data_IF_760614055745
#
_entry.id   IF_760614055745
#
_cell.length_a   1.000
_cell.length_b   1.000
_cell.length_c   1.000
_cell.angle_alpha   90.00
_cell.angle_beta   90.00
_cell.angle_gamma   90.00
#
_symmetry.space_group_name_H-M   'P 1'
#
loop_
_entity.id
_entity.type
_entity.pdbx_description
1 polymer ?
#
# COMPACT_ATOMS: atom_id res chain seq x y z
N UNK A 1 -27.08 18.30 35.93
CA UNK A 1 -26.36 18.62 35.21
C UNK A 1 -24.85 18.23 35.45
N UNK A 2 -24.21 18.80 37.14
CA UNK A 2 -23.23 18.28 37.29
C UNK A 2 -22.70 16.86 37.72
N UNK A 3 -23.85 16.16 37.78
CA UNK A 3 -23.86 14.06 37.95
C UNK A 3 -23.69 13.83 36.62
N UNK A 4 -24.44 14.22 35.00
CA UNK A 4 -23.86 13.63 33.53
C UNK A 4 -22.72 14.33 33.26
N UNK A 5 -21.80 15.64 34.09
CA UNK A 5 -20.76 15.98 33.58
C UNK A 5 -19.74 15.01 33.98
N UNK A 6 -20.08 14.61 35.91
CA UNK A 6 -19.19 13.39 36.54
C UNK A 6 -19.21 11.99 35.80
N UNK A 7 -20.40 11.94 35.32
CA UNK A 7 -20.45 10.47 34.42
C UNK A 7 -19.87 10.21 33.24
N UNK A 8 -19.66 11.37 32.11
CA UNK A 8 -19.23 10.96 31.34
C UNK A 8 -17.57 11.19 31.34
N UNK A 9 -17.03 11.87 32.36
CA UNK A 9 -15.77 12.18 32.64
C UNK A 9 -15.01 10.70 33.58
N UNK A 10 -16.22 9.95 34.10
CA UNK A 10 -15.91 8.54 34.47
C UNK A 10 -15.64 7.52 33.57
N UNK A 11 -16.79 7.38 31.92
CA UNK A 11 -16.93 6.45 30.92
C UNK A 11 -15.68 7.11 30.63
N UNK A 12 -14.65 8.54 30.35
CA UNK A 12 -13.59 9.05 29.47
C UNK A 12 -12.64 8.16 29.94
N UNK A 13 -12.16 8.07 30.90
CA UNK A 13 -11.77 7.52 32.03
C UNK A 13 -11.27 6.07 31.55
N UNK A 14 -12.35 5.16 32.21
CA UNK A 14 -12.91 3.73 31.74
C UNK A 14 -11.73 3.83 30.58
N UNK A 15 -12.56 4.34 29.17
CA UNK A 15 -12.41 4.10 27.92
C UNK A 15 -10.86 4.41 27.21
N UNK A 16 -10.07 5.56 28.66
CA UNK A 16 -8.78 5.32 27.89
C UNK A 16 -7.72 4.33 28.74
N UNK A 17 -8.13 3.73 29.86
CA UNK A 17 -7.62 2.36 30.77
C UNK A 17 -8.36 1.15 29.67
N UNK A 18 -8.53 0.89 29.67
CA UNK A 18 -9.59 -0.39 28.22
C UNK A 18 -8.65 0.05 26.95
N UNK A 19 -8.67 0.86 26.55
CA UNK A 19 -7.99 1.18 25.08
C UNK A 19 -6.23 0.60 25.05
N UNK A 20 -5.73 0.40 26.21
CA UNK A 20 -4.28 0.08 25.72
C UNK A 20 -4.06 -1.55 25.71
N UNK A 21 -5.48 -2.04 26.35
CA UNK A 21 -5.78 -3.74 26.98
C UNK A 21 -6.61 -3.87 25.61
N UNK A 22 -7.12 -3.39 24.97
CA UNK A 22 -7.78 -4.12 23.73
C UNK A 22 -6.78 -3.81 22.64
N UNK A 23 -5.80 -3.29 22.15
CA UNK A 23 -4.69 -2.56 21.62
C UNK A 23 -3.94 -3.72 21.81
N UNK A 24 -3.90 -4.47 22.86
CA UNK A 24 -2.51 -5.16 23.16
C UNK A 24 -2.85 -6.64 22.94
N UNK A 25 -4.56 -6.74 23.12
CA UNK A 25 -5.20 -7.78 22.67
C UNK A 25 -5.18 -8.18 21.06
N UNK A 26 -5.71 -7.18 20.27
CA UNK A 26 -4.94 -7.38 18.75
C UNK A 26 -4.46 -7.84 18.17
N UNK A 27 -3.04 -7.21 19.17
CA UNK A 27 -1.56 -7.54 18.81
C UNK A 27 -1.08 -8.41 19.31
N UNK A 28 -1.78 -9.54 19.82
CA UNK A 28 -1.43 -10.59 20.11
C UNK A 28 -1.91 -11.46 19.14
N UNK A 29 -3.33 -11.16 18.90
CA UNK A 29 -4.07 -12.11 18.13
C UNK A 29 -3.57 -12.05 16.62
N UNK A 30 -2.96 -11.16 16.14
CA UNK A 30 -2.41 -10.23 15.01
C UNK A 30 -1.19 -11.41 14.68
N UNK A 31 -0.55 -11.85 16.06
CA UNK A 31 0.59 -12.39 15.86
C UNK A 31 0.68 -13.80 16.17
N UNK A 32 -0.32 -14.39 16.81
CA UNK A 32 -0.64 -15.75 16.76
C UNK A 32 -1.26 -16.21 15.35
N UNK A 33 -2.40 -15.55 14.82
CA UNK A 33 -2.47 -15.98 13.27
C UNK A 33 -1.38 -16.04 12.81
N UNK A 34 -0.24 -14.68 12.59
CA UNK A 34 0.40 -14.82 11.61
C UNK A 34 1.76 -16.29 12.38
N UNK A 35 1.52 -16.09 13.38
CA UNK A 35 2.41 -17.92 13.66
C UNK A 35 1.90 -19.06 13.54
N UNK A 36 0.43 -19.16 13.31
CA UNK A 36 0.10 -20.22 13.01
C UNK A 36 0.29 -20.58 11.24
N UNK A 37 -0.30 -19.72 10.59
CA UNK A 37 0.02 -19.32 9.62
C UNK A 37 1.77 -19.83 8.64
N UNK A 38 2.85 -19.21 9.67
CA UNK A 38 4.08 -19.85 9.68
C UNK A 38 4.76 -21.17 9.80
N UNK A 39 3.74 -21.69 10.89
CA UNK A 39 3.68 -23.05 11.36
C UNK A 39 3.18 -24.25 10.04
N UNK A 40 1.86 -23.34 9.53
CA UNK A 40 1.14 -24.32 8.16
C UNK A 40 2.33 -24.58 7.15
N UNK A 41 2.90 -23.44 6.73
CA UNK A 41 3.71 -23.34 5.60
C UNK A 41 5.11 -23.82 6.11
N UNK A 42 5.90 -23.83 7.15
CA UNK A 42 6.92 -25.22 7.28
C UNK A 42 6.60 -26.02 7.34
N UNK A 43 4.74 -26.92 7.62
CA UNK A 43 4.80 -28.27 7.88
C UNK A 43 4.63 -28.83 6.24
N UNK A 44 3.96 -27.82 5.68
CA UNK A 44 3.70 -27.92 4.02
C UNK A 44 5.44 -28.25 3.34
N UNK A 45 6.25 -27.49 3.75
CA UNK A 45 7.85 -27.57 3.45
C UNK A 45 8.77 -29.03 3.54
N UNK A 46 7.54 -29.35 4.79
CA UNK A 46 8.24 -30.86 5.16
C UNK A 46 7.77 -32.17 5.10
N UNK A 47 6.60 -31.97 3.81
CA UNK A 47 5.91 -32.92 3.49
C UNK A 47 7.06 -33.40 2.36
N UNK A 48 7.25 -32.35 1.64
CA UNK A 48 8.44 -32.87 0.49
C UNK A 48 8.97 -33.61 0.51
N UNK A 49 9.71 -33.85 2.07
CA UNK A 49 10.66 -34.95 2.48
C UNK A 49 9.87 -36.08 3.08
N UNK A 50 9.26 -36.80 2.14
CA UNK A 50 8.32 -38.14 2.88
C UNK A 50 8.79 -39.15 2.10
N UNK A 51 9.17 -40.63 2.27
CA UNK A 51 9.34 -41.13 1.80
C UNK A 51 8.24 -42.04 0.44
N UNK A 52 6.69 -41.58 0.81
CA UNK A 52 5.79 -42.08 0.40
C UNK A 52 5.57 -41.32 -1.02
N UNK A 53 5.49 -41.73 -2.27
CA UNK A 53 5.56 -41.31 -2.92
C UNK A 53 4.56 -40.37 -3.63
N UNK A 54 2.68 -41.00 -3.12
CA UNK A 54 1.67 -40.25 -3.24
C UNK A 54 1.66 -39.41 -2.23
N UNK A 55 1.96 -38.80 -1.13
CA UNK A 55 2.30 -37.87 -0.21
C UNK A 55 3.12 -36.50 -1.09
N UNK A 56 4.19 -37.51 -1.64
CA UNK A 56 4.95 -36.26 -2.98
C UNK A 56 4.26 -35.73 -4.49
N UNK A 57 3.78 -36.48 -4.38
CA UNK A 57 2.60 -35.81 -5.74
C UNK A 57 1.72 -35.19 -5.69
N UNK A 58 1.03 -35.19 -4.18
CA UNK A 58 -0.05 -33.84 -3.56
C UNK A 58 0.84 -33.13 -2.89
N UNK A 59 1.87 -32.79 -2.63
CA UNK A 59 2.77 -31.80 -2.70
C UNK A 59 3.38 -30.85 -3.58
N UNK A 60 3.61 -32.17 -5.34
CA UNK A 60 3.87 -31.18 -6.08
C UNK A 60 2.89 -30.90 -7.06
N UNK A 61 1.13 -31.34 -6.76
CA UNK A 61 0.56 -30.38 -7.31
C UNK A 61 -0.15 -29.63 -6.42
N UNK A 62 0.03 -29.50 -5.03
CA UNK A 62 -0.27 -28.54 -4.02
C UNK A 62 1.01 -27.09 -4.66
N UNK A 63 2.20 -27.43 -4.92
CA UNK A 63 2.94 -26.39 -5.39
C UNK A 63 2.81 -25.82 -6.75
N UNK A 64 2.42 -26.53 -7.64
CA UNK A 64 1.84 -25.95 -9.24
C UNK A 64 0.61 -25.25 -8.61
N UNK A 65 -0.51 -25.69 -7.81
CA UNK A 65 -1.26 -24.94 -7.52
C UNK A 65 -1.55 -23.51 -7.19
N UNK A 66 -0.11 -23.18 -6.37
CA UNK A 66 0.04 -22.37 -6.06
C UNK A 66 1.63 -21.50 -6.44
N UNK A 67 2.31 -21.75 -7.58
CA UNK A 67 2.39 -21.12 -8.59
C UNK A 67 1.71 -20.54 -9.14
N UNK A 68 0.67 -21.42 -10.00
CA UNK A 68 -0.52 -20.95 -10.56
C UNK A 68 -0.75 -19.69 -9.64
N UNK A 69 -1.72 -19.83 -8.76
CA UNK A 69 -2.42 -18.48 -8.14
C UNK A 69 -1.28 -17.32 -7.66
N UNK A 70 -0.38 -17.43 -7.81
CA UNK A 70 0.63 -16.08 -7.89
C UNK A 70 0.76 -15.69 -8.93
N UNK A 71 0.66 -16.50 -9.94
CA UNK A 71 1.21 -15.57 -11.22
C UNK A 71 -0.38 -15.15 -11.52
N UNK A 72 -1.79 -15.82 -11.61
CA UNK A 72 -2.83 -14.95 -11.69
C UNK A 72 -2.79 -13.53 -10.90
N UNK A 73 -2.31 -13.77 -9.71
CA UNK A 73 -2.48 -12.23 -9.07
C UNK A 73 -1.46 -11.46 -9.42
N UNK A 74 -0.63 -11.82 -10.34
CA UNK A 74 0.70 -10.38 -10.50
C UNK A 74 -0.13 -10.41 -12.08
N UNK A 75 -0.77 -10.92 -12.60
CA UNK A 75 -1.70 -10.71 -13.87
C UNK A 75 -2.94 -9.91 -13.23
N UNK A 76 -3.31 -9.55 -12.38
CA UNK A 76 -4.51 -8.99 -12.18
C UNK A 76 -5.73 -10.03 -12.14
N UNK A 77 -5.34 -11.33 -12.49
CA UNK A 77 -6.67 -12.67 -12.69
C UNK A 77 -7.15 -12.48 -11.15
N UNK A 78 -7.66 -11.62 -9.65
CA UNK A 78 -7.80 -11.93 -8.51
C UNK A 78 -8.82 -13.04 -8.29
N UNK A 79 -9.97 -12.60 -8.99
CA UNK A 79 -11.16 -13.78 -8.60
C UNK A 79 -10.98 -14.85 -9.04
N UNK A 80 -10.33 -15.08 -9.66
CA UNK A 80 -9.51 -17.00 -10.34
C UNK A 80 -8.69 -17.30 -9.55
N UNK A 81 -7.86 -16.16 -8.75
CA UNK A 81 -6.84 -16.63 -8.03
C UNK A 81 -7.48 -17.32 -6.79
N UNK A 82 -8.72 -16.63 -5.99
CA UNK A 82 -8.88 -16.99 -4.83
C UNK A 82 -10.01 -18.39 -4.94
N UNK A 83 -10.54 -18.26 -6.39
CA UNK A 83 -11.41 -19.79 -6.54
C UNK A 83 -10.43 -20.69 -6.47
N UNK A 84 -9.27 -20.87 -7.23
CA UNK A 84 -7.74 -21.72 -7.21
C UNK A 84 -7.18 -22.10 -5.51
N UNK A 85 -7.24 -20.75 -5.02
CA UNK A 85 -6.32 -21.35 -3.21
C UNK A 85 -7.55 -21.99 -2.76
N UNK A 86 -9.14 -21.49 -3.26
CA UNK A 86 -10.48 -22.58 -2.16
C UNK A 86 -10.10 -23.88 -2.52
N UNK A 87 -10.56 -24.04 -3.67
CA UNK A 87 -10.68 -25.05 -4.62
C UNK A 87 -9.82 -26.32 -4.46
N UNK A 88 -8.25 -25.95 -4.04
CA UNK A 88 -7.26 -26.36 -3.84
C UNK A 88 -6.40 -26.30 -2.28
N UNK A 89 -7.57 -25.40 -1.56
CA UNK A 89 -7.29 -25.57 -0.15
C UNK A 89 -5.93 -25.01 0.49
N UNK A 90 -5.30 -24.26 -0.64
CA UNK A 90 -3.88 -23.31 -0.27
C UNK A 90 -3.93 -22.13 0.09
N UNK A 91 -5.03 -21.55 0.84
CA UNK A 91 -5.50 -20.34 0.70
C UNK A 91 -3.77 -19.54 2.11
N UNK A 92 -3.60 -20.53 3.05
CA UNK A 92 -2.35 -20.36 3.88
C UNK A 92 -1.40 -20.23 3.19
N UNK A 93 -1.35 -21.20 2.17
CA UNK A 93 0.04 -20.98 1.21
C UNK A 93 0.57 -19.89 0.27
N UNK A 94 -0.46 -19.23 0.22
CA UNK A 94 -0.41 -17.85 -0.84
C UNK A 94 -0.62 -16.72 -0.12
N UNK A 95 -0.43 -15.37 -0.50
CA UNK A 95 -0.20 -14.26 -0.21
C UNK A 95 -1.69 -13.58 -0.60
N UNK A 96 -2.71 -13.80 -0.73
CA UNK A 96 -3.77 -13.33 -1.22
C UNK A 96 -3.70 -11.51 -0.78
N UNK A 97 -3.99 -11.72 0.39
CA UNK A 97 -3.72 -10.42 0.94
C UNK A 97 -2.87 -9.47 0.49
N UNK A 98 -2.19 -9.79 -0.19
CA UNK A 98 -0.58 -8.62 -0.17
C UNK A 98 -0.95 -8.37 -1.41
N UNK A 99 -1.61 -9.05 -1.91
CA UNK A 99 -1.77 -8.76 -3.81
C UNK A 99 -3.59 -7.78 -3.79
N UNK A 100 -3.87 -8.12 -2.65
CA UNK A 100 -5.55 -7.18 -2.75
C UNK A 100 -5.45 -5.90 -2.52
N UNK A 101 -4.22 -5.71 -0.93
CA UNK A 101 -3.57 -4.16 -0.50
C UNK A 101 -3.37 -3.65 -1.88
N UNK A 102 -2.01 -4.37 -2.51
CA UNK A 102 -1.72 -3.84 -3.50
C UNK A 102 -2.66 -3.26 -4.55
N UNK A 103 -3.83 -4.20 -5.29
CA UNK A 103 -4.74 -3.58 -5.75
C UNK A 103 -5.44 -2.26 -5.72
N UNK A 104 -5.71 -2.28 -4.28
CA UNK A 104 -6.36 -1.37 -3.67
C UNK A 104 -5.83 -0.01 -3.60
N UNK A 105 -4.11 0.04 -3.40
CA UNK A 105 -3.69 0.97 -4.04
C UNK A 105 -3.46 1.54 -5.39
N UNK A 106 -3.41 0.38 -6.09
CA UNK A 106 -3.26 0.46 -7.47
C UNK A 106 -4.50 1.37 -7.97
N UNK A 107 -5.72 0.96 -7.77
CA UNK A 107 -7.14 1.32 -8.01
C UNK A 107 -7.24 2.73 -7.72
N UNK A 108 -6.70 3.02 -6.62
CA UNK A 108 -6.79 4.39 -6.02
C UNK A 108 -5.86 5.17 -7.16
N UNK A 109 -4.48 4.94 -7.42
CA UNK A 109 -3.81 5.80 -8.17
C UNK A 109 -4.23 6.14 -9.11
N UNK A 110 -5.21 5.09 -10.18
CA UNK A 110 -5.62 5.31 -11.33
C UNK A 110 -6.70 6.39 -11.34
N UNK A 111 -7.55 6.38 -9.97
CA UNK A 111 -8.59 7.43 -10.03
C UNK A 111 -7.58 8.89 -9.77
N UNK A 112 -6.62 9.17 -9.48
CA UNK A 112 -6.08 10.24 -8.88
C UNK A 112 -6.11 10.11 -7.96
N UNK A 113 -6.52 9.72 -6.90
CA UNK A 113 -6.65 9.61 -5.04
C UNK A 113 -5.41 9.07 -4.64
N UNK A 114 -4.60 10.01 -4.59
CA UNK A 114 -3.03 9.80 -3.38
C UNK A 114 -3.06 9.52 -2.13
N UNK A 115 -4.03 9.70 -1.40
CA UNK A 115 -4.21 9.38 0.19
C UNK A 115 -3.98 8.09 0.15
N UNK A 116 -4.75 6.81 -0.21
CA UNK A 116 -4.46 5.39 0.20
C UNK A 116 -2.83 5.34 0.26
N UNK A 117 -2.35 5.59 -0.97
CA UNK A 117 -1.09 5.22 -1.24
C UNK A 117 -0.19 5.86 -0.23
N UNK A 118 -0.23 7.26 0.00
CA UNK A 118 0.50 8.36 1.08
C UNK A 118 0.14 7.42 2.52
N UNK A 119 -1.06 6.92 2.86
CA UNK A 119 -1.17 6.15 4.10
C UNK A 119 -0.90 5.12 4.25
N UNK A 120 -0.02 4.39 2.97
CA UNK A 120 0.26 3.24 2.94
C UNK A 120 2.00 3.26 2.68
N UNK A 121 2.44 4.54 2.50
CA UNK A 121 3.54 4.43 2.55
C UNK A 121 4.19 5.09 3.92
N UNK A 122 3.21 5.70 4.85
CA UNK A 122 3.36 6.11 6.21
C UNK A 122 3.47 4.65 6.77
N UNK A 123 3.15 3.54 6.98
CA UNK A 123 2.47 2.39 7.89
C UNK A 123 4.26 1.42 6.92
N UNK A 124 4.71 1.85 6.20
CA UNK A 124 5.56 1.06 5.38
C UNK A 124 7.13 1.68 5.56
N UNK A 125 6.95 2.92 5.92
CA UNK A 125 8.11 4.30 6.20
C UNK A 125 9.73 3.38 6.48
N UNK A 126 9.79 2.56 7.52
CA UNK A 126 11.00 1.96 7.50
C UNK A 126 11.11 1.47 6.53
N UNK A 127 10.59 0.38 5.61
CA UNK A 127 10.83 -0.57 4.84
C UNK A 127 11.41 -0.04 3.73
N UNK A 128 10.58 1.28 3.09
CA UNK A 128 10.40 1.85 2.08
C UNK A 128 11.90 2.93 2.05
N UNK A 129 12.27 3.35 3.54
CA UNK A 129 14.06 3.62 3.48
C UNK A 129 14.89 2.65 3.55
N UNK A 130 14.90 1.61 3.58
CA UNK A 130 15.74 0.56 3.59
C UNK A 130 15.87 -0.05 2.39
N UNK A 131 14.69 0.56 1.85
CA UNK A 131 14.93 0.08 -0.13
C UNK A 131 15.22 1.28 -0.67
N UNK A 132 15.06 2.19 0.09
CA UNK A 132 15.42 3.77 -0.67
C UNK A 132 14.64 4.10 -1.84
N UNK A 133 13.12 3.52 -1.52
CA UNK A 133 11.59 3.95 -2.45
C UNK A 133 11.94 5.25 -2.43
N UNK A 134 11.78 5.73 -3.66
CA UNK A 134 10.92 7.35 -4.05
C UNK A 134 10.03 7.13 -4.49
N UNK A 135 9.24 6.21 -3.99
CA UNK A 135 7.53 6.31 -3.83
C UNK A 135 6.88 7.38 -3.16
N UNK A 136 7.04 7.70 -1.92
CA UNK A 136 6.38 8.68 -1.08
C UNK A 136 6.41 10.12 -2.18
N UNK A 137 7.95 10.21 -2.40
CA UNK A 137 8.41 11.70 -3.02
C UNK A 137 7.75 11.53 -4.32
N UNK A 138 7.53 10.46 -5.01
CA UNK A 138 6.96 10.97 -6.58
C UNK A 138 5.52 11.13 -6.37
N UNK A 139 4.33 10.59 -5.33
CA UNK A 139 3.22 10.97 -4.73
C UNK A 139 3.32 12.18 -4.69
N UNK A 140 4.53 12.86 -3.61
CA UNK A 140 4.02 14.60 -3.08
C UNK A 140 4.22 15.29 -4.55
N UNK A 141 4.90 15.18 -5.69
CA UNK A 141 5.54 15.52 -7.02
C UNK A 141 3.90 15.56 -7.52
N UNK A 142 3.15 14.33 -7.54
CA UNK A 142 1.45 14.31 -8.21
C UNK A 142 0.62 15.27 -7.53
N UNK A 143 0.55 15.03 -6.08
CA UNK A 143 -0.16 16.45 -5.55
C UNK A 143 0.49 17.55 -5.68
N UNK A 144 1.14 17.62 -5.77
CA UNK A 144 1.80 19.55 -6.53
C UNK A 144 1.74 19.94 -7.97
N UNK A 145 0.80 18.74 -9.00
CA UNK A 145 1.08 18.55 -10.19
C UNK A 145 -1.03 19.16 -9.87
N UNK A 146 -1.17 17.89 -9.22
CA UNK A 146 -2.72 18.31 -9.32
C UNK A 146 -3.23 19.70 -9.00
N UNK A 147 -2.62 20.28 -8.07
CA UNK A 147 -2.83 21.09 -7.83
C UNK A 147 -2.93 22.73 -8.58
N UNK A 148 -1.45 22.66 -9.35
CA UNK A 148 -1.54 23.39 -10.43
C UNK A 148 -2.43 23.21 -11.50
N UNK A 149 -3.27 21.93 -11.49
CA UNK A 149 -3.80 21.39 -12.65
C UNK A 149 -5.68 22.14 -12.19
N UNK A 150 -5.60 22.16 -11.32
CA UNK A 150 -6.73 22.81 -10.34
C UNK A 150 -6.77 23.73 -10.11
N UNK A 151 -5.35 25.01 -10.71
CA UNK A 151 -4.90 26.40 -10.77
C UNK A 151 -4.78 26.91 -9.19
N UNK A 152 -4.98 25.85 -8.20
CA UNK A 152 -4.44 26.46 -6.83
C UNK A 152 -3.00 26.69 -6.83
N UNK A 153 -2.60 27.47 -7.55
CA UNK A 153 -0.83 27.34 -6.98
C UNK A 153 -0.45 27.92 -5.47
N UNK A 154 -1.25 28.90 -5.39
CA UNK A 154 -0.76 29.27 -3.87
C UNK A 154 -0.55 28.21 -2.56
N UNK A 155 -1.62 27.06 -2.90
CA UNK A 155 -1.84 25.61 -2.32
C UNK A 155 -0.59 24.76 -2.71
N UNK A 156 -0.18 24.95 -4.10
CA UNK A 156 0.85 24.06 -4.86
C UNK A 156 2.49 24.73 -4.04
N UNK A 157 2.71 25.84 -3.83
CA UNK A 157 4.03 26.68 -2.86
C UNK A 157 3.57 25.81 -1.93
N UNK A 158 2.79 26.32 -1.05
CA UNK A 158 2.81 25.94 0.09
C UNK A 158 3.11 24.38 0.59
N UNK A 159 2.71 23.57 -0.74
CA UNK A 159 2.90 22.25 -0.35
C UNK A 159 4.43 21.96 -0.83
N UNK A 160 5.28 22.51 -1.84
CA UNK A 160 6.41 21.83 -2.31
C UNK A 160 7.29 22.55 -1.14
N UNK A 161 6.69 23.77 -0.15
CA UNK A 161 7.84 24.27 0.61
C UNK A 161 7.19 23.18 2.09
N UNK A 162 6.12 22.52 2.43
CA UNK A 162 6.38 21.47 3.48
C UNK A 162 7.31 20.13 3.09
N UNK A 163 7.18 19.83 1.69
CA UNK A 163 7.80 18.34 1.37
C UNK A 163 8.14 18.32 0.23
N UNK A 164 9.06 18.93 -0.35
CA UNK A 164 10.41 19.07 -0.87
C UNK A 164 11.46 20.27 -0.24
N UNK A 165 11.10 20.33 1.06
CA UNK A 165 12.40 20.79 1.47
C UNK A 165 14.04 20.02 2.06
N UNK A 166 13.77 18.76 2.18
CA UNK A 166 14.71 17.96 2.63
C UNK A 166 15.26 17.23 1.16
N UNK A 167 14.58 17.70 -0.44
CA UNK A 167 15.03 17.60 -1.42
C UNK A 167 16.34 17.41 -1.90
N UNK A 168 17.03 15.87 -2.53
CA UNK A 168 18.50 16.49 -2.90
C UNK A 168 19.07 15.74 -3.39
N UNK A 169 20.07 15.81 -4.36
CA UNK A 169 20.64 15.48 -5.54
C UNK A 169 19.50 15.55 -6.71
N UNK A 170 19.06 14.45 -7.49
CA UNK A 170 18.29 14.20 -8.48
C UNK A 170 16.68 14.44 -8.11
N UNK A 171 16.45 14.64 -7.21
CA UNK A 171 15.44 14.91 -6.64
C UNK A 171 15.21 16.66 -6.88
N UNK A 172 15.85 17.47 -6.33
CA UNK A 172 16.23 18.74 -6.47
C UNK A 172 15.98 19.26 -8.14
N UNK A 173 16.70 18.28 -9.21
CA UNK A 173 16.13 18.54 -10.65
C UNK A 173 14.95 18.07 -10.59
N UNK A 174 14.12 17.23 -10.77
CA UNK A 174 12.12 17.06 -10.77
C UNK A 174 11.94 17.82 -9.69
N UNK A 175 12.36 18.84 -8.72
CA UNK A 175 11.59 19.38 -8.02
C UNK A 175 11.84 20.97 -8.45
N UNK A 176 12.60 21.42 -9.64
CA UNK A 176 13.04 22.34 -10.29
C UNK A 176 12.11 22.32 -11.36
N UNK A 177 11.85 21.17 -12.19
CA UNK A 177 11.01 20.91 -13.03
C UNK A 177 9.88 21.15 -12.97
N UNK A 178 9.24 20.86 -11.55
CA UNK A 178 7.92 20.92 -11.55
C UNK A 178 7.57 22.59 -10.82
N UNK A 179 8.49 23.16 -10.37
CA UNK A 179 8.28 24.33 -9.94
C UNK A 179 7.75 24.93 -11.32
N UNK A 180 8.91 25.05 -12.34
CA UNK A 180 8.94 25.79 -13.90
C UNK A 180 7.37 25.76 -13.73
N UNK A 181 6.70 24.97 -13.40
CA UNK A 181 4.98 25.33 -13.79
C UNK A 181 4.09 25.81 -13.45
N UNK A 182 4.84 26.67 -12.09
CA UNK A 182 4.08 27.32 -11.71
C UNK A 182 4.18 29.06 -12.60
N UNK A 183 5.06 28.89 -13.11
CA UNK A 183 5.16 30.17 -14.55
C UNK A 183 4.36 30.26 -15.18
N UNK A 184 3.63 28.97 -15.77
CA UNK A 184 3.21 28.38 -17.50
C UNK A 184 1.32 28.40 -16.56
N UNK A 185 0.28 28.85 -17.79
CA UNK A 185 -0.88 28.29 -18.12
C UNK A 185 -0.59 26.34 -18.12
N UNK A 186 -1.64 25.86 -17.56
CA UNK A 186 -1.55 24.51 -17.65
C UNK A 186 -1.71 23.62 -18.45
N UNK A 187 -2.51 24.69 -20.05
CA UNK A 187 -2.62 24.71 -21.15
C UNK A 187 -0.91 24.22 -22.05
N UNK A 188 -0.01 24.52 -21.13
CA UNK A 188 1.27 25.25 -22.17
C UNK A 188 1.61 23.68 -23.19
N UNK A 189 2.19 24.13 -23.93
CA UNK A 189 2.72 23.07 -24.59
C UNK A 189 4.20 23.17 -24.98
N UNK A 190 4.90 24.13 -23.63
CA UNK A 190 6.08 24.12 -23.94
C UNK A 190 6.54 23.16 -23.30
N UNK A 191 7.79 22.49 -23.97
CA UNK A 191 8.55 20.93 -23.63
C UNK A 191 9.27 21.81 -22.03
N UNK A 192 9.68 20.71 -21.05
CA UNK A 192 9.46 19.71 -20.74
C UNK A 192 7.72 19.49 -19.73
N UNK A 193 7.13 20.80 -19.54
CA UNK A 193 5.91 21.05 -18.85
C UNK A 193 4.71 20.27 -19.52
N UNK A 194 4.28 19.95 -21.15
CA UNK A 194 3.62 19.54 -21.35
C UNK A 194 3.31 18.02 -20.90
N UNK A 195 4.52 17.41 -21.11
CA UNK A 195 4.70 16.04 -20.94
C UNK A 195 3.78 15.69 -19.09
N UNK A 196 4.34 16.47 -18.15
CA UNK A 196 3.93 16.60 -16.74
C UNK A 196 3.02 16.51 -16.57
N UNK A 197 2.01 17.95 -17.27
CA UNK A 197 0.92 17.66 -17.07
C UNK A 197 -0.18 16.45 -18.34
N UNK A 198 0.41 16.35 -18.79
CA UNK A 198 -0.20 14.96 -19.48
C UNK A 198 -0.18 13.12 -19.41
N UNK A 199 0.93 13.13 -18.49
CA UNK A 199 1.61 11.63 -18.22
C UNK A 199 0.23 10.84 -17.83
N UNK A 200 -1.38 11.39 -17.57
CA UNK A 200 -2.85 10.99 -17.11
C UNK A 200 -2.98 10.31 -18.06
N UNK A 201 -3.05 10.88 -19.28
CA UNK A 201 -2.96 9.97 -20.56
C UNK A 201 -2.83 8.50 -21.37
N UNK A 202 -1.49 8.22 -20.47
CA UNK A 202 -1.03 7.12 -20.81
C UNK A 202 -2.02 5.87 -20.07
N UNK A 203 -3.26 6.37 -18.98
CA UNK A 203 -3.87 5.84 -18.58
C UNK A 203 -5.46 5.46 -19.41
N UNK A 204 -5.85 5.13 -20.58
CA UNK A 204 -6.74 5.61 -21.24
C UNK A 204 -6.71 4.35 -22.65
#
# INVERSE_FOLDING_TARGET
MAVQESSAQLSMALKVQEYPTLKAAESIQAEDESAKLCKRRIEHLKEHSSDQPAAVNVWKKQRMDRMMVEHLLRCGYYSTAVKLARQSGIEDLVNIEMFLTAKEVEESLERQETATCLAWCHDNKSRLRKMKSCLEFSLRIQEFIELIRQNKRMDAVRHARKHFSQAEGGQLDEVRQVMGMLAFPSDTHISPYKVTVGLADIAS
#
